data_IF_181649839673
#
_entry.id   IF_181649839673
#
_cell.length_a   1.000
_cell.length_b   1.000
_cell.length_c   1.000
_cell.angle_alpha   90.00
_cell.angle_beta   90.00
_cell.angle_gamma   90.00
#
_symmetry.space_group_name_H-M   'P 1'
#
loop_
_entity.id
_entity.type
_entity.pdbx_description
1 polymer ?
#
# COMPACT_ATOMS: atom_id res chain seq x y z
N UNK A 1 7.94 -12.62 19.97
CA UNK A 1 8.48 -12.29 18.63
C UNK A 1 7.29 -12.11 17.57
N UNK A 2 7.31 -11.46 16.63
CA UNK A 2 6.57 -10.16 15.82
C UNK A 2 5.80 -11.50 14.64
N UNK A 3 4.56 -11.58 14.95
CA UNK A 3 3.99 -12.07 13.62
C UNK A 3 3.95 -11.30 12.79
N UNK A 4 3.62 -12.16 11.33
CA UNK A 4 3.45 -11.34 10.07
C UNK A 4 2.96 -9.87 9.74
N UNK A 5 1.67 -10.39 10.43
CA UNK A 5 0.46 -9.64 10.39
C UNK A 5 1.03 -8.17 11.03
N UNK A 6 1.62 -8.09 11.97
CA UNK A 6 2.53 -7.16 12.53
C UNK A 6 3.53 -6.67 11.99
N UNK A 7 4.62 -7.48 11.50
CA UNK A 7 5.55 -6.99 10.62
C UNK A 7 4.69 -6.12 9.22
N UNK A 8 3.67 -6.41 8.82
CA UNK A 8 3.14 -5.59 7.63
C UNK A 8 2.71 -4.62 7.70
N UNK A 9 2.07 -4.36 8.97
CA UNK A 9 1.66 -2.92 9.24
C UNK A 9 2.38 -2.33 9.77
N UNK A 10 3.88 -2.58 10.15
CA UNK A 10 5.00 -1.93 10.73
C UNK A 10 5.36 -1.13 9.39
N UNK A 11 5.46 -2.02 8.66
CA UNK A 11 6.12 -1.33 6.71
C UNK A 11 5.18 -0.71 6.64
N UNK A 12 3.97 -0.56 7.03
CA UNK A 12 3.11 0.14 6.37
C UNK A 12 2.88 1.20 6.57
N UNK A 13 3.22 1.53 8.18
CA UNK A 13 3.21 2.84 8.46
C UNK A 13 4.60 3.17 8.33
N UNK A 14 5.36 3.21 7.90
CA UNK A 14 6.60 3.79 7.15
C UNK A 14 6.58 4.23 6.02
N UNK A 15 5.52 4.00 5.42
CA UNK A 15 5.64 4.28 3.90
C UNK A 15 5.19 5.80 4.04
N UNK A 16 5.95 6.95 3.52
CA UNK A 16 5.64 8.32 3.57
C UNK A 16 4.86 8.50 2.99
N UNK A 17 3.86 9.91 3.34
CA UNK A 17 2.66 10.18 2.72
C UNK A 17 3.30 10.74 1.04
N UNK A 18 2.17 10.18 0.08
CA UNK A 18 2.47 10.91 -0.88
C UNK A 18 3.28 9.54 -1.90
N UNK A 19 3.65 8.04 -0.79
CA UNK A 19 4.74 7.24 -1.71
C UNK A 19 3.63 6.10 -1.03
N UNK A 20 4.46 5.05 -2.47
CA UNK A 20 3.36 3.31 -2.50
C UNK A 20 4.39 2.83 -2.79
N UNK A 21 3.85 1.31 -1.92
CA UNK A 21 4.24 -0.04 -2.34
C UNK A 21 3.43 -0.65 -2.95
N UNK A 22 3.81 -1.51 -3.21
CA UNK A 22 2.86 -2.72 -4.03
C UNK A 22 3.06 -3.58 -2.97
N UNK A 23 1.92 -4.72 -2.89
CA UNK A 23 1.46 -5.92 -2.11
C UNK A 23 2.84 -6.61 -2.34
N UNK A 24 3.25 -7.18 -3.03
CA UNK A 24 4.96 -7.61 -3.81
C UNK A 24 5.60 -6.64 -3.38
N UNK A 25 5.70 -5.70 -3.10
CA UNK A 25 6.88 -5.26 -2.79
C UNK A 25 6.89 -4.89 -1.07
N UNK A 26 5.88 -4.95 -0.47
CA UNK A 26 5.89 -5.13 1.31
C UNK A 26 6.12 -6.57 1.52
N UNK A 27 5.97 -7.53 0.63
CA UNK A 27 6.82 -9.41 1.39
C UNK A 27 7.63 -9.34 0.41
N UNK A 28 8.34 -8.50 -0.33
CA UNK A 28 9.77 -8.49 -0.71
C UNK A 28 10.55 -7.88 0.29
N UNK A 29 10.03 -6.89 0.47
CA UNK A 29 10.97 -5.98 1.97
C UNK A 29 11.01 -6.75 2.98
N UNK A 30 10.09 -7.24 3.41
CA UNK A 30 10.18 -8.40 5.02
C UNK A 30 11.35 -9.56 4.36
N UNK A 31 10.98 -9.89 3.24
CA UNK A 31 11.71 -11.33 2.73
C UNK A 31 10.99 -12.33 3.04
N UNK A 32 9.86 -12.49 3.70
CA UNK A 32 8.88 -13.87 3.83
C UNK A 32 7.52 -12.62 3.29
N UNK A 33 6.79 -14.48 3.12
CA UNK A 33 5.12 -14.22 2.72
C UNK A 33 4.97 -13.59 0.85
N UNK A 34 4.00 -13.21 0.77
CA UNK A 34 3.60 -13.20 -0.43
C UNK A 34 2.71 -12.13 -0.72
N UNK A 35 2.18 -11.33 -1.64
CA UNK A 35 1.26 -10.16 -1.88
C UNK A 35 0.38 -10.78 -1.54
N UNK A 36 -0.46 -12.01 -1.73
CA UNK A 36 -1.67 -12.63 -1.39
C UNK A 36 -1.79 -12.26 -0.33
N UNK A 37 -0.80 -13.17 1.40
CA UNK A 37 -0.76 -12.50 2.72
C UNK A 37 -0.83 -11.08 3.25
N UNK A 38 -0.15 -10.30 2.21
CA UNK A 38 0.00 -9.28 2.89
C UNK A 38 -1.80 -8.43 2.29
N UNK A 39 -2.34 -8.32 1.77
CA UNK A 39 -3.39 -8.52 1.42
C UNK A 39 -4.25 -8.74 2.24
N UNK A 40 -4.60 -9.94 2.69
CA UNK A 40 -4.97 -10.35 3.66
C UNK A 40 -4.73 -10.14 5.04
N UNK A 41 -3.61 -9.31 5.32
CA UNK A 41 -3.59 -8.84 6.86
C UNK A 41 -4.10 -7.14 6.35
N UNK A 42 -3.90 -6.92 5.30
CA UNK A 42 -4.68 -5.59 5.49
C UNK A 42 -6.48 -5.30 5.27
N UNK A 43 -6.75 -6.30 4.37
CA UNK A 43 -8.20 -6.71 4.50
C UNK A 43 -8.87 -6.74 5.70
N UNK A 44 -8.12 -7.21 7.17
CA UNK A 44 -8.42 -7.86 8.44
C UNK A 44 -8.02 -6.60 9.17
N UNK A 45 -6.89 -6.11 9.28
CA UNK A 45 -6.00 -5.70 10.04
C UNK A 45 -5.61 -3.92 9.61
N UNK A 46 -5.93 -3.87 8.73
CA UNK A 46 -5.73 -2.12 8.03
C UNK A 46 -6.13 -1.55 8.71
N UNK A 47 -7.19 -1.20 9.11
CA UNK A 47 -8.26 -0.13 9.21
C UNK A 47 -7.44 1.11 10.29
N UNK A 48 -6.14 0.62 10.64
CA UNK A 48 -5.95 2.03 12.19
C UNK A 48 -4.15 2.23 11.29
N UNK A 49 -4.12 1.58 9.91
CA UNK A 49 -2.83 2.17 8.87
C UNK A 49 -3.52 3.10 8.05
N UNK A 50 -2.09 3.80 6.96
CA UNK A 50 -2.60 4.35 5.90
C UNK A 50 -2.24 3.19 4.91
N UNK A 51 -3.31 1.60 4.92
CA UNK A 51 -3.45 1.50 3.73
C UNK A 51 -4.01 1.52 2.39
N UNK A 52 -4.25 2.61 2.17
CA UNK A 52 -3.51 3.29 0.53
C UNK A 52 -2.50 2.95 0.19
N UNK A 53 -1.60 3.53 1.28
CA UNK A 53 -0.04 3.34 0.27
C UNK A 53 0.70 1.86 0.25
N UNK A 54 -0.50 0.63 0.25
CA UNK A 54 -0.07 -0.06 -0.32
C UNK A 54 -1.49 -0.27 -0.97
N UNK A 55 -1.26 -1.01 -2.95
CA UNK A 55 -1.38 -0.93 -3.80
C UNK A 55 -1.16 -1.87 -4.71
N UNK A 56 -2.11 -2.57 -6.01
CA UNK A 56 -1.94 -3.53 -6.75
C UNK A 56 -1.20 -3.27 -7.51
N UNK A 57 -0.38 -4.52 -8.33
CA UNK A 57 0.68 -4.08 -8.83
C UNK A 57 0.66 -3.16 -10.53
N UNK A 58 -0.46 -3.38 -11.16
CA UNK A 58 -1.48 -2.23 -11.61
C UNK A 58 -0.98 -1.30 -11.46
N UNK A 59 -1.13 -1.03 -10.46
CA UNK A 59 -1.42 0.76 -10.05
C UNK A 59 -2.78 0.74 -9.72
N UNK A 60 -4.01 0.07 -9.88
CA UNK A 60 -5.38 0.28 -10.04
C UNK A 60 -5.90 0.45 -7.75
N UNK A 61 -6.63 1.36 -8.16
CA UNK A 61 -6.88 1.39 -6.70
C UNK A 61 -8.33 0.27 -6.30
N UNK A 62 -7.86 -0.36 -5.43
CA UNK A 62 -8.61 -0.91 -4.29
C UNK A 62 -10.68 -1.14 -4.83
N UNK A 63 -10.86 -1.80 -5.50
CA UNK A 63 -12.35 -1.97 -5.91
C UNK A 63 -13.21 -2.28 -4.77
N UNK A 64 -13.88 -1.02 -4.20
CA UNK A 64 -14.94 -0.53 -3.60
C UNK A 64 -14.59 -0.05 -2.36
N UNK A 65 -13.29 0.62 -2.66
CA UNK A 65 -12.25 1.45 -1.72
C UNK A 65 -11.96 2.88 -2.43
N UNK A 66 -12.49 3.03 -3.88
CA UNK A 66 -11.83 3.64 -4.49
C UNK A 66 -11.66 5.60 -4.24
N UNK A 67 -12.73 5.32 -3.80
CA UNK A 67 -13.08 7.01 -3.36
C UNK A 67 -11.70 6.93 -2.12
N UNK A 68 -12.03 6.37 -1.64
CA UNK A 68 -11.61 6.57 0.07
C UNK A 68 -10.06 7.13 -0.35
N UNK A 69 -9.44 5.66 -0.95
CA UNK A 69 -8.44 5.85 -1.58
C UNK A 69 -7.69 6.96 -2.15
N UNK A 70 -8.64 7.29 -3.33
CA UNK A 70 -8.34 8.60 -4.07
C UNK A 70 -8.45 10.24 -3.27
N UNK A 71 -9.15 9.91 -1.83
CA UNK A 71 -9.40 11.47 -1.42
C UNK A 71 -8.12 11.65 -0.26
N UNK A 72 -7.13 9.98 0.06
CA UNK A 72 -6.10 10.37 0.50
C UNK A 72 -5.10 10.63 -0.47
N UNK A 73 -5.35 9.79 -1.24
CA UNK A 73 -4.13 9.99 -2.38
C UNK A 73 -3.80 12.00 -2.80
N UNK A 74 -5.42 12.23 -3.20
CA UNK A 74 -5.17 13.99 -3.01
C UNK A 74 -4.45 14.71 -2.20
N UNK A 75 -4.98 14.01 -0.81
CA UNK A 75 -4.33 15.10 0.52
C UNK A 75 -2.56 14.69 0.68
N UNK A 76 -2.33 13.77 0.23
CA UNK A 76 -0.74 13.66 0.44
C UNK A 76 -0.23 13.84 -0.64
N UNK A 77 -0.41 14.62 -1.69
CA UNK A 77 0.18 14.33 -3.15
C UNK A 77 0.61 13.71 -3.99
N UNK A 78 -0.16 12.34 -3.53
CA UNK A 78 0.53 11.08 -4.43
C UNK A 78 0.15 11.30 -5.97
N UNK A 79 0.77 10.89 -7.14
CA UNK A 79 0.94 10.96 -8.15
C UNK A 79 0.25 9.82 -8.78
N UNK A 80 -1.03 10.57 -9.35
CA UNK A 80 -1.85 9.32 -9.85
C UNK A 80 -1.76 9.79 -10.89
N UNK A 81 -2.30 8.25 -11.78
CA UNK A 81 -2.44 8.52 -13.25
C UNK A 81 -4.33 7.91 -13.68
N UNK A 82 -4.93 9.39 -14.35
CA UNK A 82 -6.14 8.82 -14.27
C UNK A 82 -6.90 8.96 -13.30
N UNK A 83 -8.01 8.27 -12.97
CA UNK A 83 -8.83 8.56 -12.36
C UNK A 83 -9.03 7.29 -11.28
N UNK A 84 -8.41 6.29 -11.70
CA UNK A 84 -8.69 4.88 -10.83
C UNK A 84 -6.87 4.29 -9.97
N UNK A 85 -5.93 5.13 -10.90
CA UNK A 85 -4.84 4.39 -10.72
C UNK A 85 -3.45 5.27 -10.16
N UNK A 86 -3.07 4.95 -9.26
CA UNK A 86 -1.52 5.25 -9.09
C UNK A 86 -0.61 5.50 -10.09
N UNK A 87 -0.05 6.40 -10.22
CA UNK A 87 1.13 6.35 -11.12
C UNK A 87 2.58 5.74 -10.31
N UNK A 88 2.50 4.73 -10.20
CA UNK A 88 3.72 3.70 -9.91
C UNK A 88 5.16 4.08 -10.13
N UNK A 89 5.15 4.30 -11.55
CA UNK A 89 6.59 4.87 -11.52
C UNK A 89 7.14 5.88 -10.78
N UNK A 90 6.21 7.26 -11.10
CA UNK A 90 6.70 7.95 -9.69
C UNK A 90 6.25 8.17 -8.36
N UNK A 91 5.59 7.23 -8.01
CA UNK A 91 5.42 7.25 -6.25
C UNK A 91 6.05 6.24 -5.91
N UNK A 92 6.17 5.11 -6.55
CA UNK A 92 6.80 3.92 -5.81
C UNK A 92 8.01 4.28 -4.86
N UNK A 93 7.23 3.76 -3.70
CA UNK A 93 8.56 4.00 -2.62
C UNK A 93 9.41 2.60 -2.91
N UNK A 94 11.56 2.68 -2.47
CA UNK A 94 11.95 1.83 -2.57
C UNK A 94 12.50 0.98 -1.04
N UNK A 95 11.91 1.85 -0.01
CA UNK A 95 12.61 1.71 1.45
C UNK A 95 12.82 1.88 2.24
N UNK A 96 13.63 3.41 1.40
CA UNK A 96 14.59 4.09 2.25
C UNK A 96 14.23 5.17 2.54
#
# INVERSE_FOLDING_TARGET
MEDFGELVLQVVERIPPGRVMTYGDVAEYLGVGGPRQVGRVLATQGGGVPWWRVIRADGKMLPGHERRAREQYLKEGTPLRGEDRVDLRNARWDGS
#
